data_IF_149381151918
#
_entry.id   IF_149381151918
#
_cell.length_a   1.000
_cell.length_b   1.000
_cell.length_c   1.000
_cell.angle_alpha   90.00
_cell.angle_beta   90.00
_cell.angle_gamma   90.00
#
_symmetry.space_group_name_H-M   'P 1'
#
loop_
_entity.id
_entity.type
_entity.pdbx_description
1 polymer ?
#
# COMPACT_ATOMS: atom_id res chain seq x y z
N UNK A 1 -0.01 -14.12 -13.95
CA UNK A 1 -0.26 -12.79 -13.81
C UNK A 1 -0.96 -12.36 -12.47
N UNK A 2 -0.96 -10.91 -11.74
CA UNK A 2 -1.25 -10.87 -10.34
C UNK A 2 -1.83 -9.30 -10.43
N UNK A 3 -3.23 -9.17 -10.06
CA UNK A 3 -3.97 -7.89 -10.52
C UNK A 3 -4.26 -7.56 -8.69
N UNK A 4 -4.00 -6.42 -8.78
CA UNK A 4 -3.90 -6.02 -7.09
C UNK A 4 -4.76 -4.79 -6.84
N UNK A 5 -5.18 -4.34 -5.65
CA UNK A 5 -5.99 -3.30 -5.06
C UNK A 5 -5.24 -3.25 -3.89
N UNK A 6 -4.47 -2.08 -3.41
CA UNK A 6 -3.93 -2.04 -1.86
C UNK A 6 -3.89 -0.69 -1.23
N UNK A 7 -4.29 -1.04 -0.19
CA UNK A 7 -4.41 0.45 0.67
C UNK A 7 -2.61 0.80 1.05
N UNK A 8 -2.15 1.52 1.35
CA UNK A 8 -1.14 1.93 1.47
C UNK A 8 -0.67 3.03 1.98
N UNK A 9 0.58 3.06 2.56
CA UNK A 9 1.13 4.29 3.30
C UNK A 9 1.72 5.43 2.37
N UNK A 10 0.67 6.50 2.83
CA UNK A 10 1.12 8.28 2.51
C UNK A 10 2.44 8.99 2.30
N UNK A 11 2.66 9.39 1.66
CA UNK A 11 3.67 10.32 1.15
C UNK A 11 4.33 10.17 2.44
N UNK A 12 6.22 10.02 2.16
CA UNK A 12 6.95 10.94 3.35
C UNK A 12 6.52 12.27 3.24
N UNK A 13 7.24 12.48 4.82
CA UNK A 13 6.91 14.00 5.32
C UNK A 13 5.23 14.54 5.46
N UNK A 14 4.22 13.54 5.02
CA UNK A 14 2.83 14.12 5.06
C UNK A 14 2.30 13.70 6.66
N UNK A 15 1.73 14.90 7.06
CA UNK A 15 0.67 14.58 8.76
C UNK A 15 0.08 13.23 8.64
N UNK A 16 -0.54 12.85 7.53
CA UNK A 16 -1.15 11.16 7.25
C UNK A 16 -0.22 10.61 7.66
N UNK A 17 0.93 10.35 6.99
CA UNK A 17 2.18 9.39 7.09
C UNK A 17 2.99 9.20 8.74
N UNK A 18 2.97 10.36 9.61
CA UNK A 18 2.91 10.45 11.33
C UNK A 18 2.18 9.95 11.69
N UNK A 19 0.30 9.73 11.23
CA UNK A 19 -0.30 9.41 11.84
C UNK A 19 -0.34 8.03 11.88
N UNK A 20 -0.26 7.50 10.69
CA UNK A 20 -0.17 6.03 10.11
C UNK A 20 0.97 5.28 11.32
N UNK A 21 2.04 5.47 11.26
CA UNK A 21 3.08 4.77 12.02
C UNK A 21 2.99 5.27 13.66
N UNK A 22 2.24 6.48 13.56
CA UNK A 22 1.84 6.06 15.40
C UNK A 22 0.59 5.06 15.67
N UNK A 23 0.29 4.86 14.99
CA UNK A 23 -1.54 3.96 15.16
C UNK A 23 -1.40 2.60 14.35
N UNK A 24 -0.01 2.11 13.81
CA UNK A 24 0.28 1.15 13.18
C UNK A 24 0.15 -0.01 13.96
N UNK A 25 0.75 -0.02 15.34
CA UNK A 25 0.19 -1.14 16.48
C UNK A 25 -1.19 -1.27 16.96
N UNK A 26 -1.68 -0.47 17.27
CA UNK A 26 -3.03 -0.51 17.44
C UNK A 26 -3.86 -0.81 16.23
N UNK A 27 -3.55 -0.44 15.16
CA UNK A 27 -4.34 -0.75 13.86
C UNK A 27 -3.90 -2.66 13.65
N UNK A 28 -3.01 -3.12 13.64
CA UNK A 28 -2.42 -4.07 13.28
C UNK A 28 -3.41 -5.05 13.97
N UNK A 29 -3.86 -4.57 15.54
CA UNK A 29 -4.23 -5.91 16.34
C UNK A 29 -6.25 -5.76 16.01
N UNK A 30 -6.18 -4.34 15.60
CA UNK A 30 -7.87 -4.35 15.40
C UNK A 30 -8.21 -4.56 13.59
N UNK A 31 -7.37 -4.43 12.82
CA UNK A 31 -7.69 -4.73 11.30
C UNK A 31 -6.87 -6.00 10.67
N UNK A 32 -6.99 -7.19 11.42
CA UNK A 32 -6.62 -8.68 10.75
C UNK A 32 -4.97 -8.61 10.71
N UNK A 33 -4.51 -7.65 11.43
CA UNK A 33 -2.84 -7.83 11.33
C UNK A 33 -2.28 -6.97 10.03
N UNK A 34 -3.28 -5.77 9.58
CA UNK A 34 -2.80 -4.77 8.51
C UNK A 34 -1.90 -4.02 8.95
N UNK A 35 -0.98 -3.31 8.13
CA UNK A 35 0.09 -2.45 8.55
C UNK A 35 -0.12 -1.67 7.68
N UNK A 36 -1.14 -0.20 8.55
CA UNK A 36 -1.53 1.33 8.44
C UNK A 36 0.04 1.92 7.51
N UNK A 37 1.17 1.56 7.65
CA UNK A 37 2.20 2.36 7.15
C UNK A 37 3.29 1.84 6.08
N UNK A 38 2.29 0.63 5.73
CA UNK A 38 3.39 -0.13 5.01
C UNK A 38 3.22 0.49 3.18
N UNK A 39 4.52 0.17 2.51
CA UNK A 39 4.79 0.44 1.38
C UNK A 39 4.95 -0.59 0.24
N UNK A 40 3.17 -1.36 -0.08
CA UNK A 40 3.42 -2.77 -0.53
C UNK A 40 4.27 -2.34 -2.10
N UNK A 41 3.95 -1.09 -2.57
CA UNK A 41 4.66 -0.92 -3.89
C UNK A 41 6.11 -1.54 -3.78
N UNK A 42 6.67 -1.05 -2.80
CA UNK A 42 8.18 -1.67 -2.90
C UNK A 42 8.78 -3.28 -3.27
N UNK A 43 7.61 -4.08 -2.55
CA UNK A 43 8.22 -5.78 -2.30
C UNK A 43 7.11 -5.78 -4.11
N UNK A 44 6.48 -5.15 -4.51
CA UNK A 44 5.27 -5.41 -5.96
C UNK A 44 6.32 -5.64 -6.53
N UNK A 45 7.24 -4.33 -6.81
CA UNK A 45 8.48 -4.08 -7.90
C UNK A 45 9.70 -4.79 -7.53
N UNK A 46 9.77 -5.70 -6.65
CA UNK A 46 10.96 -6.59 -6.55
C UNK A 46 10.50 -7.61 -6.54
N UNK A 47 9.56 -8.38 -6.43
CA UNK A 47 9.17 -10.04 -6.63
C UNK A 47 9.37 -9.95 -7.62
N UNK A 48 10.39 -9.64 -8.70
CA UNK A 48 10.65 -10.19 -10.16
C UNK A 48 9.34 -10.80 -11.11
N UNK A 49 8.83 -9.78 -10.97
CA UNK A 49 7.50 -9.96 -12.47
C UNK A 49 8.96 -9.01 -13.68
N UNK A 50 8.31 -9.89 -14.81
CA UNK A 50 8.66 -9.59 -15.88
C UNK A 50 8.28 -8.01 -16.33
N UNK A 51 6.88 -7.52 -16.34
CA UNK A 51 6.89 -6.59 -16.47
C UNK A 51 5.74 -6.32 -15.20
N UNK A 52 5.62 -4.67 -14.40
CA UNK A 52 5.17 -4.43 -13.42
C UNK A 52 4.52 -3.12 -13.47
N UNK A 53 3.56 -2.79 -13.89
CA UNK A 53 2.35 -1.59 -13.48
C UNK A 53 1.81 -0.92 -12.59
N UNK A 54 1.99 0.16 -11.40
CA UNK A 54 1.39 0.46 -10.55
C UNK A 54 0.95 1.76 -10.86
N UNK A 55 -0.20 1.91 -10.11
CA UNK A 55 -0.86 3.35 -10.23
C UNK A 55 -1.17 3.74 -8.44
N UNK A 56 -0.86 5.14 -8.37
CA UNK A 56 -0.87 5.42 -6.92
C UNK A 56 -2.41 6.66 -6.79
N UNK A 57 -2.89 6.56 -6.38
CA UNK A 57 -4.64 7.17 -6.45
C UNK A 57 -4.78 7.38 -4.48
N UNK A 58 -5.61 7.89 -4.10
CA UNK A 58 -6.61 8.46 -3.43
C UNK A 58 -7.73 8.01 -2.93
N UNK A 59 -8.47 7.03 -2.66
CA UNK A 59 -9.79 6.38 -2.47
C UNK A 59 -10.33 7.56 -1.45
N UNK A 60 -11.58 7.41 -1.64
CA UNK A 60 -12.86 7.89 -1.07
C UNK A 60 -13.02 7.42 0.55
N UNK A 61 -11.73 6.95 1.20
CA UNK A 61 -12.08 6.68 2.74
C UNK A 61 -11.28 7.74 4.03
N UNK A 62 -11.47 6.65 4.85
CA UNK A 62 -11.28 7.51 6.26
C UNK A 62 -9.62 7.40 6.06
N UNK A 63 -8.99 9.22 6.51
CA UNK A 63 -7.91 9.96 6.07
C UNK A 63 -6.77 9.25 6.19
N UNK A 64 -6.86 8.18 6.93
CA UNK A 64 -5.46 7.26 7.17
C UNK A 64 -5.67 6.15 6.31
N UNK A 65 -6.33 5.46 5.32
CA UNK A 65 -6.94 4.88 4.51
C UNK A 65 -6.90 5.51 2.97
N UNK A 66 -7.09 6.51 2.99
CA UNK A 66 -7.13 6.97 1.95
C UNK A 66 -5.75 6.81 0.72
N UNK A 67 -5.05 6.24 0.84
CA UNK A 67 -3.28 6.56 0.44
C UNK A 67 -4.10 4.98 -0.79
N UNK A 68 -4.32 4.76 -1.84
CA UNK A 68 -4.05 3.46 -2.40
C UNK A 68 -2.69 3.29 -3.33
N UNK A 69 -2.94 1.99 -3.96
CA UNK A 69 -2.28 1.84 -4.88
C UNK A 69 -2.90 0.17 -5.92
N UNK A 70 -3.07 0.35 -7.50
CA UNK A 70 -3.45 -0.73 -7.80
C UNK A 70 -2.99 -0.82 -9.29
N UNK A 71 -2.67 -2.31 -9.90
CA UNK A 71 -1.77 -2.58 -10.38
C UNK A 71 -2.02 -3.86 -11.12
N UNK A 72 -0.92 -4.26 -12.29
CA UNK A 72 -0.72 -5.77 -12.87
C UNK A 72 0.98 -6.27 -12.85
N UNK A 73 0.86 -7.24 -12.32
CA UNK A 73 2.60 -8.01 -12.41
C UNK A 73 2.27 -8.86 -13.68
N UNK A 74 2.81 -9.25 -14.38
CA UNK A 74 3.16 -10.22 -15.50
C UNK A 74 4.34 -11.21 -15.36
N UNK A 75 4.54 -12.20 -15.67
CA UNK A 75 5.37 -13.07 -15.37
C UNK A 75 5.98 -13.34 -16.65
N UNK A 76 7.20 -13.47 -17.12
CA UNK A 76 7.85 -14.54 -18.42
C UNK A 76 7.03 -15.43 -18.40
N UNK A 77 6.47 -15.78 -19.79
CA UNK A 77 5.84 -17.49 -20.11
C UNK A 77 7.10 -18.59 -19.52
#
# INVERSE_FOLDING_TARGET
RFIFVEHVAAPHGTTTRKWQRRLRGFWRCICDGCTLDRETWTVIEEAGFATCEIEHFEAEDAPLVKPHIAGIGMKSQ
#
